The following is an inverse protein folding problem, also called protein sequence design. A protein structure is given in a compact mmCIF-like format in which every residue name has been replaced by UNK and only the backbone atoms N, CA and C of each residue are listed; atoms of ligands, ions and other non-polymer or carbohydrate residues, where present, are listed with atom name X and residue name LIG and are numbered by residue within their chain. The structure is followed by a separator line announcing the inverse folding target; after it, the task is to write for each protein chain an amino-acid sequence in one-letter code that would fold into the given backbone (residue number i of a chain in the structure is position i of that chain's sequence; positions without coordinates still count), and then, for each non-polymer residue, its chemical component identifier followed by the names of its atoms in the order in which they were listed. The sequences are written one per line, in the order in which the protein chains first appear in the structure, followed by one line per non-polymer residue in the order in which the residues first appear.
data_IF_130964923006
#
_entry.id   IF_130964923006
#
_cell.length_a   1.000
_cell.length_b   1.000
_cell.length_c   1.000
_cell.angle_alpha   90.00
_cell.angle_beta   90.00
_cell.angle_gamma   90.00
#
_symmetry.space_group_name_H-M   'P 1'
#
loop_
_entity.id
_entity.type
_entity.pdbx_description
1 polymer ?
#
# COMPACT_ATOMS: atom_id res chain seq x y z
N UNK A 1 4.20 4.84 -6.08
CA UNK A 1 3.61 3.61 -5.93
C UNK A 1 3.37 2.64 -6.74
N UNK A 2 3.87 1.10 -6.27
CA UNK A 2 3.84 0.18 -7.14
C UNK A 2 2.94 -0.71 -6.44
N UNK A 3 2.52 -1.37 -7.12
CA UNK A 3 1.35 -2.95 -6.59
C UNK A 3 1.56 -3.92 -7.20
N UNK A 4 1.84 -5.07 -6.76
CA UNK A 4 1.79 -6.18 -7.19
C UNK A 4 1.19 -7.11 -7.22
N UNK A 5 0.61 -8.07 -7.51
CA UNK A 5 -0.38 -9.17 -7.33
C UNK A 5 0.92 -10.10 -6.96
N UNK A 6 0.10 -11.11 -6.05
CA UNK A 6 1.13 -12.39 -5.92
C UNK A 6 -0.03 -13.48 -5.38
N UNK A 7 0.07 -14.44 -6.07
CA UNK A 7 -0.94 -15.26 -5.33
C UNK A 7 -1.84 -15.03 -4.77
N UNK A 8 -2.49 -15.11 -3.63
CA UNK A 8 -3.14 -14.52 -3.14
C UNK A 8 -3.51 -12.95 -2.22
N UNK A 9 -2.49 -11.98 -2.76
CA UNK A 9 -2.48 -11.32 -1.83
C UNK A 9 -1.60 -10.09 -2.56
N UNK A 10 -1.58 -8.77 -2.21
CA UNK A 10 -0.89 -7.85 -3.44
C UNK A 10 -0.03 -7.56 -2.31
N UNK A 11 1.53 -6.77 -2.93
CA UNK A 11 2.37 -6.27 -2.41
C UNK A 11 2.69 -4.55 -2.90
N UNK A 12 2.16 -3.72 -1.83
CA UNK A 12 2.25 -2.44 -2.43
C UNK A 12 3.52 -1.78 -1.70
N UNK A 13 4.19 -1.30 -2.66
CA UNK A 13 5.79 -0.25 -2.47
C UNK A 13 5.47 0.99 -2.72
N UNK A 14 6.05 2.01 -1.97
CA UNK A 14 6.22 3.22 -1.74
C UNK A 14 7.73 3.47 -1.35
N UNK A 15 7.54 4.93 -1.45
CA UNK A 15 8.79 5.53 -1.00
C UNK A 15 8.42 6.63 -0.13
N UNK A 16 8.16 6.81 1.22
CA UNK A 16 7.68 7.76 2.00
C UNK A 16 8.69 8.35 3.33
N UNK A 17 8.98 9.38 2.58
CA UNK A 17 9.51 10.43 3.43
C UNK A 17 11.52 9.66 3.42
N UNK A 18 11.79 9.60 1.80
CA UNK A 18 12.80 8.71 2.00
C UNK A 18 13.11 7.44 1.92
N UNK A 19 12.16 6.99 2.55
CA UNK A 19 12.55 5.91 2.74
C UNK A 19 11.19 4.28 2.30
N UNK A 20 11.76 3.25 1.44
CA UNK A 20 11.08 2.55 0.83
C UNK A 20 10.28 1.46 1.94
N UNK A 21 9.30 1.31 1.93
CA UNK A 21 8.18 0.97 2.50
C UNK A 21 7.23 -0.01 1.48
N UNK A 22 7.24 -1.27 2.07
CA UNK A 22 6.70 -2.63 1.22
C UNK A 22 5.53 -3.19 2.58
N UNK A 23 4.56 -3.39 1.87
CA UNK A 23 3.35 -3.83 3.06
C UNK A 23 2.34 -5.18 1.83
N UNK A 24 2.16 -5.81 2.84
CA UNK A 24 1.23 -7.20 1.87
C UNK A 24 0.12 -7.01 2.46
N UNK A 25 -1.08 -7.16 1.94
CA UNK A 25 -2.59 -7.12 2.24
C UNK A 25 -3.35 -8.42 1.50
N UNK A 26 -4.17 -9.00 2.42
CA UNK A 26 -4.59 -10.13 1.44
C UNK A 26 -6.05 -9.30 1.04
N UNK A 27 -6.30 -9.00 0.31
CA UNK A 27 -7.19 -8.34 -0.19
C UNK A 27 -8.17 -8.68 -1.32
N UNK A 28 -9.34 -8.44 -1.92
CA UNK A 28 -9.47 -9.00 -3.39
C UNK A 28 -9.04 -8.51 -4.29
N UNK A 29 -8.56 -7.25 -4.32
CA UNK A 29 -8.29 -6.36 -5.48
C UNK A 29 -7.32 -5.38 -5.30
N UNK A 30 -6.58 -4.29 -6.44
CA UNK A 30 -6.03 -3.48 -5.86
C UNK A 30 -6.23 -2.47 -5.65
N UNK A 31 -7.31 -1.92 -6.04
CA UNK A 31 -8.13 -1.01 -5.23
C UNK A 31 -8.47 -1.18 -3.33
N UNK A 32 -8.11 -2.26 -3.54
CA UNK A 32 -8.48 -2.47 -1.59
C UNK A 32 -7.59 -2.10 -0.90
N UNK A 33 -6.26 -2.96 -2.07
CA UNK A 33 -4.94 -2.81 -1.25
C UNK A 33 -4.06 -1.41 -1.24
N UNK A 34 -4.57 -1.15 -2.06
CA UNK A 34 -4.14 0.68 -2.21
C UNK A 34 -4.52 1.67 -1.28
N UNK A 35 -5.98 1.30 -1.03
CA UNK A 35 -6.58 2.08 0.23
C UNK A 35 -6.28 1.33 1.33
N UNK A 36 -5.77 0.55 1.41
CA UNK A 36 -5.57 0.05 3.26
C UNK A 36 -4.23 0.29 3.24
N UNK A 37 -3.07 0.39 2.07
CA UNK A 37 -1.94 0.91 2.46
C UNK A 37 -2.10 2.56 2.49
N UNK A 38 -2.60 3.34 2.49
CA UNK A 38 -2.97 4.53 2.60
C UNK A 38 -3.30 4.70 3.92
N UNK A 39 -4.33 3.67 4.03
CA UNK A 39 -4.86 4.22 5.43
C UNK A 39 -3.99 3.87 6.70
N UNK A 40 -3.10 2.79 6.43
CA UNK A 40 -2.09 2.49 7.29
C UNK A 40 -1.18 3.42 7.31
N UNK A 41 -0.90 4.04 6.12
CA UNK A 41 0.26 5.08 6.44
C UNK A 41 0.06 6.87 5.67
N UNK A 42 -1.37 6.62 6.84
CA UNK A 42 -1.90 7.92 6.26
C UNK A 42 -0.98 9.09 6.80
N UNK A 43 -0.30 10.11 5.74
CA UNK A 43 0.17 11.39 5.99
C UNK A 43 -0.79 12.31 6.83
N UNK A 44 -0.79 12.67 7.65
CA UNK A 44 -1.78 13.58 7.93
C UNK A 44 -2.05 14.90 7.28
N UNK A 45 -2.63 15.05 6.46
CA UNK A 45 -2.87 15.95 5.62
C UNK A 45 -3.50 16.81 6.02
N UNK A 46 -4.02 16.78 6.12
CA UNK A 46 -4.48 17.91 6.50
C UNK A 46 -5.08 17.96 6.56
N UNK A 47 -5.27 18.35 6.58
CA UNK A 47 -6.01 18.87 6.11
C UNK A 47 -6.55 19.18 6.40
#
# INVERSE_FOLDING_TARGET
MKVIKRGGHYIVTDTINGQQVEEKFLVGSKKEAIKKFKEKHKQKEEK
#
